data_IF_783634987250
#
_entry.id   IF_783634987250
#
_cell.length_a   1.000
_cell.length_b   1.000
_cell.length_c   1.000
_cell.angle_alpha   90.00
_cell.angle_beta   90.00
_cell.angle_gamma   90.00
#
_symmetry.space_group_name_H-M   'P 1'
#
loop_
_entity.id
_entity.type
_entity.pdbx_description
1 polymer ?
#
# COMPACT_ATOMS: atom_id res chain seq x y z
N UNK A 1 -5.20 8.11 -17.59
CA UNK A 1 -6.04 9.05 -16.40
C UNK A 1 -6.54 7.97 -15.41
N UNK A 2 -6.93 7.11 -16.32
CA UNK A 2 -7.99 6.30 -15.10
C UNK A 2 -7.10 5.56 -14.13
N UNK A 3 -6.34 5.01 -14.10
CA UNK A 3 -4.93 3.78 -13.51
C UNK A 3 -4.12 5.29 -12.16
N UNK A 4 -4.31 6.45 -12.24
CA UNK A 4 -3.64 7.61 -11.36
C UNK A 4 -5.00 7.54 -9.96
N UNK A 5 -6.28 7.36 -11.00
CA UNK A 5 -7.29 7.50 -10.36
C UNK A 5 -7.59 6.01 -8.92
N UNK A 6 -7.15 5.16 -9.37
CA UNK A 6 -7.30 4.25 -8.47
C UNK A 6 -5.75 4.25 -7.88
N UNK A 7 -4.64 4.40 -8.17
CA UNK A 7 -3.69 4.67 -7.45
C UNK A 7 -3.62 5.94 -6.23
N UNK A 8 -4.89 6.45 -6.21
CA UNK A 8 -5.50 7.55 -5.44
C UNK A 8 -6.03 7.01 -4.11
N UNK A 9 -6.65 5.52 -4.40
CA UNK A 9 -7.39 4.96 -3.79
C UNK A 9 -6.81 4.04 -2.31
N UNK A 10 -6.49 4.62 -1.45
CA UNK A 10 -6.20 4.12 -0.42
C UNK A 10 -6.09 2.33 -0.51
N UNK A 11 -7.55 2.02 -0.51
CA UNK A 11 -7.88 0.41 -0.50
C UNK A 11 -7.09 -0.76 -1.47
N UNK A 12 -6.49 0.29 -2.55
CA UNK A 12 -6.17 -0.34 -3.87
C UNK A 12 -4.57 -0.73 -3.18
N UNK A 13 -3.86 -0.02 -2.43
CA UNK A 13 -2.54 -0.28 -1.33
C UNK A 13 -2.76 -1.13 -0.51
N UNK A 14 -3.84 -0.94 0.04
CA UNK A 14 -4.25 -2.01 1.33
C UNK A 14 -4.44 -3.74 0.68
N UNK A 15 -4.76 -3.81 -0.58
CA UNK A 15 -5.16 -4.90 -0.94
C UNK A 15 -3.87 -5.66 -1.70
N UNK A 16 -2.78 -4.31 -2.12
CA UNK A 16 -1.53 -4.97 -2.60
C UNK A 16 -0.81 -5.21 -1.10
N UNK A 17 -0.75 -4.68 -0.50
CA UNK A 17 -0.06 -4.74 1.14
C UNK A 17 -0.34 -6.51 1.51
N UNK A 18 -1.85 -6.46 1.77
CA UNK A 18 -2.86 -7.84 2.43
C UNK A 18 -2.39 -8.67 1.62
N UNK A 19 -2.34 -8.89 0.58
CA UNK A 19 -1.89 -10.17 -0.62
C UNK A 19 -0.14 -10.12 -0.71
N UNK A 20 0.18 -9.26 -0.55
CA UNK A 20 1.61 -9.11 -0.33
C UNK A 20 2.12 -10.62 0.89
N UNK A 21 1.31 -9.67 1.90
CA UNK A 21 1.47 -10.52 3.40
C UNK A 21 1.12 -11.89 3.32
N UNK A 22 -0.05 -12.45 2.98
CA UNK A 22 -0.84 -13.59 3.02
C UNK A 22 -0.07 -14.35 2.54
N UNK A 23 0.52 -14.27 0.98
CA UNK A 23 0.72 -15.03 0.00
C UNK A 23 2.65 -15.29 0.54
N UNK A 24 3.03 -14.39 0.60
CA UNK A 24 4.76 -14.08 0.71
C UNK A 24 5.25 -14.45 2.42
N UNK A 25 4.50 -13.73 3.43
CA UNK A 25 4.73 -13.84 4.88
C UNK A 25 6.15 -12.96 4.58
N UNK A 26 7.16 -12.86 6.10
CA UNK A 26 7.83 -11.93 6.19
C UNK A 26 9.21 -12.39 5.54
N UNK A 27 9.30 -12.80 4.30
CA UNK A 27 10.33 -12.61 3.84
C UNK A 27 10.98 -12.12 2.68
N UNK A 28 12.00 -12.30 2.44
CA UNK A 28 13.56 -11.11 1.94
C UNK A 28 12.37 -10.22 0.15
N UNK A 29 11.69 -11.41 -0.36
CA UNK A 29 10.98 -11.00 -1.30
C UNK A 29 9.87 -10.48 -1.04
N UNK A 30 9.22 -10.72 -0.58
CA UNK A 30 7.60 -9.66 0.43
C UNK A 30 8.35 -8.12 1.08
N UNK A 31 9.96 -8.10 2.00
CA UNK A 31 9.85 -6.69 2.36
C UNK A 31 10.40 -5.91 0.86
N UNK A 32 11.18 -6.48 0.09
CA UNK A 32 11.45 -5.53 -1.34
C UNK A 32 9.97 -5.39 -1.99
N UNK A 33 9.14 -5.87 -1.89
CA UNK A 33 7.73 -5.41 -2.73
C UNK A 33 7.07 -4.43 -1.82
N UNK A 34 6.84 -4.68 -0.83
CA UNK A 34 6.59 -3.61 -0.04
C UNK A 34 7.98 -2.13 -0.17
N UNK A 35 8.72 -2.73 0.03
CA UNK A 35 9.59 -1.25 -0.54
C UNK A 35 9.49 -0.23 -1.74
N UNK A 36 9.49 -1.84 -2.75
CA UNK A 36 9.18 -1.13 -4.34
C UNK A 36 7.64 -0.29 -3.96
N UNK A 37 6.94 -0.90 -3.42
CA UNK A 37 4.93 -0.59 -3.14
C UNK A 37 5.69 1.38 -2.46
N UNK A 38 6.06 1.29 -1.77
CA UNK A 38 6.45 2.65 -0.84
C UNK A 38 6.74 3.74 -1.54
N UNK A 39 7.90 3.20 -2.22
CA UNK A 39 8.74 3.77 -3.70
C UNK A 39 7.49 4.68 -4.41
N UNK A 40 6.98 3.41 -5.00
CA UNK A 40 5.51 3.60 -5.85
C UNK A 40 4.21 4.72 -5.69
N UNK A 41 4.16 4.60 -4.11
CA UNK A 41 3.37 5.53 -3.74
C UNK A 41 3.73 7.13 -3.62
N UNK A 42 5.07 7.00 -3.43
CA UNK A 42 5.41 8.38 -3.09
C UNK A 42 5.36 8.95 -4.29
N UNK A 43 5.42 8.70 -5.52
CA UNK A 43 5.31 8.87 -6.85
C UNK A 43 4.36 9.16 -7.16
N UNK A 44 3.23 8.46 -6.51
CA UNK A 44 1.58 8.81 -7.38
C UNK A 44 1.60 10.28 -5.94
N UNK A 45 1.90 10.14 -5.18
CA UNK A 45 1.75 11.06 -4.17
C UNK A 45 2.55 12.44 -4.75
N UNK A 46 3.66 12.78 -5.25
CA UNK A 46 4.03 13.52 -5.80
C UNK A 46 3.76 14.04 -7.34
N UNK A 47 2.98 13.01 -8.28
CA UNK A 47 2.25 13.39 -9.46
C UNK A 47 0.69 13.81 -9.11
N UNK A 48 0.38 13.70 -7.88
CA UNK A 48 -1.06 14.39 -7.56
C UNK A 48 -1.39 15.50 -7.38
N UNK A 49 0.23 16.16 -7.47
CA UNK A 49 -0.23 17.62 -7.59
C UNK A 49 -0.15 18.34 -5.85
N UNK A 50 -0.87 19.52 -5.81
CA UNK A 50 -0.40 20.47 -4.74
C UNK A 50 -1.68 19.86 -3.38
N UNK A 51 -1.17 19.62 -2.14
CA UNK A 51 -2.20 19.65 -1.36
C UNK A 51 -3.69 20.19 -1.46
N UNK A 52 -4.59 19.55 -1.05
CA UNK A 52 -5.74 19.67 -0.82
C UNK A 52 -6.40 19.11 0.15
N UNK A 53 -7.03 19.91 1.47
CA UNK A 53 -7.69 19.92 2.99
C UNK A 53 -8.62 18.66 2.88
N UNK A 54 -9.42 19.01 1.64
CA UNK A 54 -10.56 17.78 1.46
C UNK A 54 -10.05 16.60 1.26
N UNK A 55 -8.69 15.90 0.69
CA UNK A 55 -8.84 15.10 -0.24
C UNK A 55 -6.79 14.23 0.44
N UNK A 56 -6.47 15.45 0.77
CA UNK A 56 -5.21 15.17 1.05
C UNK A 56 -4.76 13.85 2.06
N UNK A 57 -5.13 13.98 3.12
CA UNK A 57 -5.67 12.91 4.13
C UNK A 57 -6.19 10.99 3.51
N UNK A 58 -6.96 11.52 2.81
CA UNK A 58 -7.65 10.33 1.92
C UNK A 58 -6.43 9.62 1.38
N UNK A 59 -5.62 10.63 0.41
CA UNK A 59 -4.13 10.31 -0.64
C UNK A 59 -3.66 9.58 0.44
N UNK A 60 -3.40 10.42 1.60
CA UNK A 60 -1.93 9.78 2.13
C UNK A 60 -2.13 8.99 3.02
N UNK A 61 -2.93 8.14 3.36
CA UNK A 61 -3.65 6.96 3.90
C UNK A 61 -3.55 6.12 3.35
N UNK A 62 -3.09 6.11 1.76
CA UNK A 62 -2.45 4.71 1.14
C UNK A 62 -1.14 3.89 1.77
N UNK A 63 -0.43 5.27 2.20
CA UNK A 63 1.06 4.87 2.62
C UNK A 63 0.93 3.83 3.55
N UNK A 64 0.20 4.02 4.65
CA UNK A 64 -0.56 3.50 6.11
C UNK A 64 -1.39 2.19 5.83
N UNK A 65 -2.27 2.21 4.97
CA UNK A 65 -3.20 1.24 4.61
C UNK A 65 -1.99 -0.20 4.05
N UNK A 66 -1.38 0.22 2.87
CA UNK A 66 0.16 -0.70 2.38
C UNK A 66 0.65 -1.70 3.57
N UNK A 67 1.00 -0.43 4.51
CA UNK A 67 1.98 -1.45 5.72
C UNK A 67 0.80 -2.19 6.96
N UNK A 68 -0.19 -1.01 7.14
CA UNK A 68 -1.34 -2.31 8.32
C UNK A 68 -1.65 -3.40 7.64
N UNK A 69 -2.33 -3.21 6.38
CA UNK A 69 -2.70 -4.52 5.57
C UNK A 69 -1.90 -5.26 5.11
N UNK A 70 -0.01 -4.89 5.27
CA UNK A 70 0.85 -6.20 4.93
C UNK A 70 1.03 -6.71 6.43
N UNK A 71 0.87 -6.24 7.71
CA UNK A 71 0.84 -6.77 8.92
C UNK A 71 -0.28 -7.60 8.83
N UNK A 72 -1.43 -7.24 8.60
CA UNK A 72 -2.85 -8.17 9.39
C UNK A 72 -2.08 -9.30 8.04
N UNK A 73 -1.44 -8.79 7.05
CA UNK A 73 -1.87 -9.76 5.82
C UNK A 73 -1.04 -11.27 6.08
N UNK A 74 0.73 -10.84 6.96
CA UNK A 74 0.99 -12.11 7.48
C UNK A 74 1.16 -12.58 8.75
N UNK A 75 0.26 -11.77 9.42
CA UNK A 75 -0.53 -12.23 10.84
C UNK A 75 -1.12 -13.39 10.46
N UNK A 76 -1.82 -13.16 9.43
CA UNK A 76 -3.28 -14.47 8.87
C UNK A 76 -2.49 -15.12 8.41
N UNK A 77 -1.03 -15.36 7.89
CA UNK A 77 -0.42 -16.34 7.51
C UNK A 77 0.27 -17.15 8.62
N UNK A 78 0.96 -16.43 9.73
CA UNK A 78 1.42 -17.19 10.29
C UNK A 78 0.13 -17.82 11.57
N UNK A 79 -0.83 -17.13 11.29
CA UNK A 79 -1.95 -17.96 12.14
C UNK A 79 -2.13 -19.19 11.37
N UNK A 80 -2.78 -19.16 10.39
CA UNK A 80 -3.45 -19.97 9.33
C UNK A 80 -2.72 -21.11 8.65
N UNK A 81 -1.32 -20.88 8.33
CA UNK A 81 -0.90 -21.75 7.58
C UNK A 81 1.00 -21.83 8.20
#
# INVERSE_FOLDING_TARGET
MFVLTILKIPFFWAAVGFLVGVGLGVNDISVWLIAASLLAFLAVVKISGPAREESEGFLFSGGSALMLSWILGFAVKGILF
#
